data_IF_372844770699
#
_entry.id   IF_372844770699
#
_cell.length_a   1.000
_cell.length_b   1.000
_cell.length_c   1.000
_cell.angle_alpha   90.00
_cell.angle_beta   90.00
_cell.angle_gamma   90.00
#
_symmetry.space_group_name_H-M   'P 1'
#
loop_
_entity.id
_entity.type
_entity.pdbx_description
1 polymer ?
2 non-polymer ?
3 water ?
#
# COMPACT_ATOMS: atom_id res chain seq x y z
N UNK A 68 11.99 -11.90 -10.97
CA UNK A 68 11.84 -10.78 -9.98
C UNK A 68 12.21 -11.33 -8.59
N UNK A 69 11.74 -10.70 -7.50
CA UNK A 69 12.01 -11.10 -6.11
C UNK A 69 11.13 -12.25 -5.66
N UNK A 70 11.06 -13.32 -6.46
CA UNK A 70 10.09 -14.45 -6.28
C UNK A 70 10.54 -15.28 -5.08
N UNK A 71 9.59 -15.64 -4.23
CA UNK A 71 9.87 -16.45 -3.04
C UNK A 71 9.90 -15.60 -1.80
N UNK A 72 10.28 -16.19 -0.69
CA UNK A 72 10.38 -15.46 0.59
C UNK A 72 11.32 -16.25 1.48
N UNK A 73 11.91 -15.56 2.44
CA UNK A 73 12.77 -16.13 3.48
C UNK A 73 11.95 -16.15 4.75
N UNK A 74 10.71 -15.67 4.64
CA UNK A 74 9.82 -15.52 5.81
C UNK A 74 8.90 -16.73 5.96
N UNK A 75 9.10 -17.47 7.03
CA UNK A 75 8.19 -18.55 7.45
C UNK A 75 6.82 -17.98 7.83
N UNK A 76 6.80 -16.83 8.49
CA UNK A 76 5.53 -16.13 8.84
C UNK A 76 4.72 -15.92 7.55
N UNK A 77 5.38 -15.55 6.46
CA UNK A 77 4.71 -15.23 5.18
C UNK A 77 4.17 -16.55 4.58
N UNK A 78 4.98 -17.60 4.58
CA UNK A 78 4.54 -18.91 4.03
C UNK A 78 3.33 -19.39 4.82
N UNK A 79 3.33 -19.13 6.12
CA UNK A 79 2.23 -19.58 7.01
C UNK A 79 0.98 -18.77 6.70
N UNK A 80 1.12 -17.46 6.56
CA UNK A 80 -0.01 -16.61 6.12
C UNK A 80 -0.58 -17.14 4.78
N UNK A 81 0.28 -17.52 3.84
CA UNK A 81 -0.19 -18.05 2.52
C UNK A 81 -0.93 -19.38 2.75
N UNK A 82 -0.37 -20.25 3.57
CA UNK A 82 -1.02 -21.56 3.83
C UNK A 82 -2.37 -21.30 4.49
N UNK A 83 -2.44 -20.32 5.41
CA UNK A 83 -3.69 -20.07 6.19
C UNK A 83 -4.78 -19.51 5.26
N UNK A 84 -4.44 -18.59 4.37
CA UNK A 84 -5.42 -18.04 3.41
C UNK A 84 -6.01 -19.19 2.59
N UNK A 85 -5.14 -20.09 2.15
CA UNK A 85 -5.50 -21.18 1.23
C UNK A 85 -6.47 -22.09 1.94
N UNK A 86 -6.16 -22.47 3.19
CA UNK A 86 -7.01 -23.36 4.01
C UNK A 86 -8.38 -22.72 4.18
N UNK A 87 -8.45 -21.39 4.10
CA UNK A 87 -9.72 -20.66 4.15
C UNK A 87 -10.54 -20.78 2.87
N UNK A 88 -10.05 -21.41 1.80
CA UNK A 88 -10.75 -21.41 0.49
C UNK A 88 -11.20 -22.81 0.08
N UNK A 89 -10.86 -23.85 0.84
CA UNK A 89 -11.14 -25.25 0.46
C UNK A 89 -10.71 -26.21 1.56
N UNK A 90 -11.12 -27.46 1.40
CA UNK A 90 -10.97 -28.53 2.41
C UNK A 90 -9.61 -29.16 2.19
N UNK A 91 -9.08 -29.80 3.23
CA UNK A 91 -7.90 -30.66 3.12
C UNK A 91 -6.71 -30.00 3.79
N UNK A 92 -5.62 -30.74 3.89
CA UNK A 92 -4.39 -30.24 4.55
C UNK A 92 -3.39 -29.82 3.46
N UNK A 93 -2.50 -28.90 3.79
CA UNK A 93 -1.57 -28.33 2.78
C UNK A 93 -0.47 -29.33 2.49
N UNK A 94 -0.26 -29.65 1.21
CA UNK A 94 0.73 -30.63 0.74
C UNK A 94 1.74 -29.95 -0.18
N UNK A 95 1.49 -28.71 -0.63
CA UNK A 95 2.46 -28.00 -1.51
C UNK A 95 2.20 -26.49 -1.49
N UNK A 96 3.27 -25.71 -1.53
CA UNK A 96 3.21 -24.22 -1.65
C UNK A 96 4.29 -23.84 -2.63
N UNK A 97 3.92 -23.12 -3.67
CA UNK A 97 4.80 -22.92 -4.86
C UNK A 97 4.62 -21.46 -5.30
N UNK A 98 5.71 -20.76 -5.53
CA UNK A 98 5.68 -19.37 -6.02
C UNK A 98 5.58 -19.39 -7.55
N UNK A 99 4.65 -18.63 -8.12
CA UNK A 99 4.53 -18.43 -9.58
C UNK A 99 5.42 -17.26 -9.99
N UNK A 100 5.83 -17.18 -11.26
CA UNK A 100 6.75 -16.11 -11.77
C UNK A 100 6.07 -14.73 -11.68
N UNK A 101 4.74 -14.63 -11.79
CA UNK A 101 3.98 -13.37 -11.57
C UNK A 101 3.96 -12.96 -10.08
N UNK A 102 4.56 -13.75 -9.18
CA UNK A 102 4.67 -13.39 -7.75
C UNK A 102 3.39 -13.63 -6.97
N UNK A 103 2.38 -14.29 -7.55
CA UNK A 103 1.33 -15.02 -6.79
C UNK A 103 1.90 -16.34 -6.23
N UNK A 104 1.10 -17.05 -5.46
CA UNK A 104 1.44 -18.36 -4.86
C UNK A 104 0.32 -19.33 -5.21
N UNK A 105 0.67 -20.58 -5.47
CA UNK A 105 -0.28 -21.70 -5.63
C UNK A 105 -0.10 -22.58 -4.41
N UNK A 106 -1.18 -23.02 -3.78
CA UNK A 106 -1.11 -23.98 -2.65
C UNK A 106 -1.97 -25.19 -3.00
N UNK A 107 -1.46 -26.40 -2.81
CA UNK A 107 -2.25 -27.62 -3.00
C UNK A 107 -2.81 -28.00 -1.63
N UNK A 108 -4.11 -28.27 -1.53
CA UNK A 108 -4.75 -28.93 -0.35
C UNK A 108 -5.21 -30.35 -0.70
N UNK A 109 -5.02 -31.31 0.19
CA UNK A 109 -5.38 -32.73 -0.03
C UNK A 109 -6.19 -33.27 1.16
N UNK A 110 -7.37 -33.84 0.90
CA UNK A 110 -8.26 -34.41 1.95
C UNK A 110 -7.66 -35.74 2.39
N UNK A 111 -8.13 -36.25 3.52
CA UNK A 111 -7.80 -37.62 4.00
C UNK A 111 -8.10 -38.59 2.84
N UNK A 112 -9.25 -38.40 2.17
CA UNK A 112 -9.73 -39.22 1.04
C UNK A 112 -8.71 -39.23 -0.12
N UNK A 113 -7.93 -38.15 -0.30
CA UNK A 113 -6.95 -38.01 -1.40
C UNK A 113 -7.40 -37.01 -2.46
N UNK A 114 -8.53 -36.33 -2.25
CA UNK A 114 -9.06 -35.28 -3.16
C UNK A 114 -8.15 -34.03 -3.10
N UNK A 115 -7.78 -33.44 -4.24
CA UNK A 115 -6.84 -32.29 -4.37
C UNK A 115 -7.58 -31.00 -4.77
N UNK A 116 -7.22 -29.86 -4.18
CA UNK A 116 -7.54 -28.50 -4.67
C UNK A 116 -6.24 -27.71 -4.85
N UNK A 117 -6.11 -26.97 -5.95
CA UNK A 117 -5.08 -25.93 -6.11
C UNK A 117 -5.74 -24.57 -5.87
N UNK A 118 -5.12 -23.76 -5.03
CA UNK A 118 -5.64 -22.43 -4.62
C UNK A 118 -4.59 -21.38 -4.96
N UNK A 119 -5.00 -20.32 -5.66
CA UNK A 119 -4.20 -19.11 -5.97
C UNK A 119 -4.25 -18.22 -4.73
N UNK A 120 -3.12 -17.73 -4.26
CA UNK A 120 -3.08 -16.75 -3.14
C UNK A 120 -2.41 -15.46 -3.63
N UNK A 121 -3.08 -14.33 -3.40
CA UNK A 121 -2.70 -12.97 -3.89
C UNK A 121 -2.60 -11.96 -2.74
N UNK A 122 -1.71 -10.99 -2.87
CA UNK A 122 -1.75 -9.73 -2.08
C UNK A 122 -3.11 -9.08 -2.31
N UNK A 123 -3.73 -8.60 -1.25
CA UNK A 123 -4.98 -7.79 -1.30
C UNK A 123 -4.88 -6.69 -0.23
N UNK A 124 -5.72 -5.64 -0.28
CA UNK A 124 -5.83 -4.63 0.81
C UNK A 124 -7.22 -4.71 1.44
N UNK A 125 -7.30 -4.61 2.76
CA UNK A 125 -8.57 -4.63 3.53
C UNK A 125 -8.72 -3.30 4.26
N UNK A 126 -9.88 -2.66 4.09
CA UNK A 126 -10.21 -1.32 4.62
C UNK A 126 -11.28 -1.46 5.69
N UNK A 127 -11.09 -0.78 6.82
CA UNK A 127 -12.08 -0.70 7.92
C UNK A 127 -12.18 0.75 8.42
N UNK A 128 -13.39 1.20 8.67
CA UNK A 128 -13.66 2.55 9.21
C UNK A 128 -13.17 2.57 10.65
N UNK A 129 -12.55 3.68 11.02
CA UNK A 129 -11.83 3.95 12.28
C UNK A 129 -12.49 5.12 13.03
N UNK A 130 -12.99 6.12 12.31
CA UNK A 130 -13.61 7.30 12.94
C UNK A 130 -14.40 8.05 11.88
N UNK A 131 -15.23 8.97 12.35
CA UNK A 131 -16.35 9.63 11.63
C UNK A 131 -16.45 10.99 12.31
N UNK A 132 -16.59 12.09 11.56
CA UNK A 132 -16.73 13.47 12.10
C UNK A 132 -17.68 14.19 11.12
N UNK A 133 -18.83 14.67 11.60
CA UNK A 133 -19.97 15.13 10.77
C UNK A 133 -19.62 16.44 10.05
N UNK A 134 -20.41 16.79 9.04
CA UNK A 134 -20.30 18.08 8.32
C UNK A 134 -20.26 19.19 9.37
N UNK A 135 -19.05 19.73 9.61
CA UNK A 135 -18.72 20.80 10.60
C UNK A 135 -19.85 21.86 10.62
N UNK A 136 -20.41 22.23 9.46
CA UNK A 136 -21.57 23.15 9.36
C UNK A 136 -21.61 23.85 8.01
N UNK A 139 -17.73 23.76 4.58
CA UNK A 139 -17.05 23.66 3.25
C UNK A 139 -16.76 22.18 2.94
N UNK A 140 -16.65 21.81 1.66
CA UNK A 140 -16.07 20.54 1.19
C UNK A 140 -14.71 20.77 0.54
N UNK A 141 -13.97 19.72 0.10
CA UNK A 141 -12.63 19.91 -0.46
C UNK A 141 -12.68 20.36 -1.93
N UNK A 142 -12.04 21.50 -2.25
CA UNK A 142 -11.88 21.99 -3.64
C UNK A 142 -11.12 20.91 -4.41
N UNK A 143 -9.95 20.53 -3.89
CA UNK A 143 -9.04 19.52 -4.50
C UNK A 143 -9.08 18.21 -3.69
N UNK A 144 -8.75 17.12 -4.35
CA UNK A 144 -8.82 15.75 -3.80
C UNK A 144 -7.62 15.01 -4.33
N UNK A 145 -7.22 13.95 -3.64
CA UNK A 145 -6.15 13.04 -4.09
C UNK A 145 -6.79 11.95 -4.95
N UNK A 146 -7.18 12.27 -6.19
CA UNK A 146 -7.53 11.22 -7.20
C UNK A 146 -6.20 10.67 -7.70
N UNK A 147 -6.26 9.66 -8.56
CA UNK A 147 -5.09 8.82 -8.90
C UNK A 147 -4.08 9.71 -9.59
N UNK A 148 -4.55 10.59 -10.47
CA UNK A 148 -3.70 11.44 -11.34
C UNK A 148 -2.93 12.34 -10.38
N UNK A 149 -3.66 12.97 -9.46
CA UNK A 149 -3.10 13.93 -8.47
C UNK A 149 -2.09 13.21 -7.58
N UNK A 150 -2.39 11.99 -7.14
CA UNK A 150 -1.40 11.24 -6.33
C UNK A 150 -0.14 10.98 -7.16
N UNK A 151 -0.26 10.61 -8.45
CA UNK A 151 0.95 10.27 -9.26
C UNK A 151 1.79 11.57 -9.39
N UNK A 152 1.14 12.70 -9.63
CA UNK A 152 1.78 14.04 -9.77
C UNK A 152 2.50 14.41 -8.47
N UNK A 153 1.80 14.39 -7.34
CA UNK A 153 2.44 14.71 -6.04
C UNK A 153 3.62 13.80 -5.79
N UNK A 154 3.48 12.51 -6.06
CA UNK A 154 4.57 11.56 -5.66
C UNK A 154 5.83 11.89 -6.46
N UNK A 155 5.71 12.14 -7.76
CA UNK A 155 6.93 12.39 -8.59
C UNK A 155 7.58 13.71 -8.15
N UNK A 156 6.76 14.72 -7.84
CA UNK A 156 7.19 16.04 -7.33
C UNK A 156 7.85 15.88 -5.96
N UNK A 157 7.22 15.18 -5.04
CA UNK A 157 7.80 14.95 -3.71
C UNK A 157 9.15 14.30 -3.90
N UNK A 158 9.26 13.30 -4.77
CA UNK A 158 10.52 12.51 -4.81
C UNK A 158 11.63 13.23 -5.57
N UNK A 159 11.29 14.05 -6.58
CA UNK A 159 12.22 14.95 -7.28
C UNK A 159 12.89 15.86 -6.24
N UNK A 160 12.10 16.40 -5.30
CA UNK A 160 12.56 17.35 -4.26
C UNK A 160 13.44 16.62 -3.23
N UNK A 161 13.04 15.44 -2.79
CA UNK A 161 13.79 14.65 -1.78
C UNK A 161 13.58 13.15 -2.02
N UNK A 162 14.64 12.37 -1.96
CA UNK A 162 14.58 10.91 -2.20
C UNK A 162 14.30 10.22 -0.86
N UNK A 163 13.55 9.12 -0.90
CA UNK A 163 13.07 8.42 0.31
C UNK A 163 11.67 7.85 0.10
N UNK A 164 11.02 7.47 1.20
CA UNK A 164 9.66 6.87 1.25
C UNK A 164 8.66 7.98 1.58
N UNK A 165 7.60 8.10 0.79
CA UNK A 165 6.44 8.96 1.13
C UNK A 165 5.78 8.34 2.35
N UNK A 166 5.58 9.11 3.43
CA UNK A 166 4.81 8.71 4.62
C UNK A 166 3.45 9.42 4.66
N UNK A 167 3.26 10.51 3.91
CA UNK A 167 2.06 11.38 4.04
C UNK A 167 1.86 12.17 2.76
N UNK A 168 0.62 12.22 2.32
CA UNK A 168 0.12 13.14 1.30
C UNK A 168 -1.17 13.72 1.87
N UNK A 169 -1.43 14.98 1.56
CA UNK A 169 -2.73 15.59 1.88
C UNK A 169 -2.96 16.83 1.02
N UNK A 170 -4.21 17.21 1.01
CA UNK A 170 -4.74 18.37 0.25
C UNK A 170 -5.35 19.36 1.25
N UNK A 171 -5.57 18.94 2.50
CA UNK A 171 -5.76 19.85 3.67
C UNK A 171 -5.03 21.17 3.35
N UNK A 172 -3.69 21.14 3.34
CA UNK A 172 -2.81 22.23 2.85
C UNK A 172 -3.24 23.60 3.35
N UNK A 173 -2.75 24.68 2.71
CA UNK A 173 -2.97 26.09 3.13
C UNK A 173 -3.25 26.99 1.90
N UNK A 174 -3.97 26.48 0.90
CA UNK A 174 -4.83 27.27 -0.04
C UNK A 174 -3.99 28.01 -1.10
N UNK A 175 -2.78 28.47 -0.78
CA UNK A 175 -1.75 28.93 -1.76
C UNK A 175 -0.73 27.80 -1.95
N UNK A 176 -0.71 26.90 -0.97
CA UNK A 176 0.01 25.61 -0.96
C UNK A 176 -1.04 24.57 -0.62
N UNK A 177 -1.88 24.16 -1.58
CA UNK A 177 -2.95 23.23 -1.28
C UNK A 177 -2.46 21.81 -1.01
N UNK A 178 -1.26 21.42 -1.43
CA UNK A 178 -0.82 20.01 -1.20
C UNK A 178 0.37 19.93 -0.24
N UNK A 179 0.44 18.84 0.52
CA UNK A 179 1.54 18.49 1.45
C UNK A 179 1.98 17.06 1.15
N UNK A 180 3.28 16.81 1.28
CA UNK A 180 3.85 15.45 1.38
C UNK A 180 4.90 15.43 2.49
N UNK A 181 5.04 14.29 3.15
CA UNK A 181 6.20 13.99 4.01
C UNK A 181 7.01 12.88 3.35
N UNK A 182 8.32 13.05 3.24
CA UNK A 182 9.27 12.00 2.79
C UNK A 182 10.14 11.61 3.98
N UNK A 183 10.22 10.32 4.28
CA UNK A 183 11.19 9.74 5.24
C UNK A 183 12.43 9.33 4.44
N UNK A 184 13.59 9.87 4.81
CA UNK A 184 14.88 9.62 4.13
C UNK A 184 15.75 8.68 4.98
N UNK A 185 16.65 7.93 4.34
CA UNK A 185 17.57 6.93 4.95
C UNK A 185 18.19 7.44 6.26
N UNK A 186 18.64 8.71 6.30
CA UNK A 186 19.16 9.40 7.51
C UNK A 186 18.09 9.40 8.61
N UNK A 187 17.10 8.50 8.52
CA UNK A 187 15.81 8.56 9.26
C UNK A 187 15.42 10.02 9.51
N UNK A 188 15.56 10.91 8.51
CA UNK A 188 15.12 12.32 8.66
C UNK A 188 13.87 12.56 7.78
N UNK A 189 12.86 13.23 8.37
CA UNK A 189 11.47 13.46 7.89
C UNK A 189 11.27 14.85 7.27
N UNK A 190 10.98 14.94 5.97
CA UNK A 190 10.87 16.24 5.24
C UNK A 190 9.41 16.54 4.84
N UNK A 191 8.82 17.59 5.40
CA UNK A 191 7.47 18.09 5.06
C UNK A 191 7.62 19.07 3.90
N UNK A 192 6.96 18.81 2.78
CA UNK A 192 6.98 19.67 1.55
C UNK A 192 5.59 20.23 1.29
N UNK A 193 5.54 21.50 0.88
CA UNK A 193 4.32 22.29 0.62
C UNK A 193 4.35 22.55 -0.87
N UNK A 194 3.28 22.28 -1.62
CA UNK A 194 3.28 22.48 -3.09
C UNK A 194 2.14 23.38 -3.52
N UNK A 195 2.36 24.11 -4.61
CA UNK A 195 1.30 24.94 -5.21
C UNK A 195 0.32 24.02 -5.95
N UNK A 196 -0.75 24.59 -6.48
CA UNK A 196 -1.77 23.91 -7.29
C UNK A 196 -1.09 23.32 -8.52
N UNK A 197 0.04 23.91 -8.89
CA UNK A 197 0.81 23.55 -10.09
C UNK A 197 1.90 22.55 -9.71
N UNK A 198 1.93 22.06 -8.47
CA UNK A 198 2.85 20.95 -8.08
C UNK A 198 4.29 21.46 -7.92
N UNK A 199 4.48 22.78 -7.97
CA UNK A 199 5.74 23.48 -7.63
C UNK A 199 5.96 23.43 -6.11
N UNK A 200 7.18 23.13 -5.72
CA UNK A 200 7.67 23.27 -4.31
C UNK A 200 7.68 24.75 -3.92
N UNK A 201 7.04 25.04 -2.80
CA UNK A 201 6.78 26.40 -2.25
C UNK A 201 7.38 26.49 -0.83
N UNK A 202 7.67 25.37 -0.18
CA UNK A 202 8.20 25.34 1.19
C UNK A 202 8.65 23.95 1.57
N UNK A 203 9.68 23.85 2.40
CA UNK A 203 10.11 22.58 3.02
C UNK A 203 10.30 22.84 4.51
N UNK A 204 10.35 21.76 5.29
CA UNK A 204 10.60 21.73 6.76
C UNK A 204 11.32 20.42 7.06
N UNK A 205 12.57 20.49 7.54
CA UNK A 205 13.54 19.36 7.68
C UNK A 205 13.86 19.20 9.17
X LIG B 1 -8.27 4.29 -10.10
X LIG C 1 7.33 26.71 5.64
X LIG D 1 3.63 21.22 5.29
X LIG E 1 -7.67 14.66 -11.32
X LIG F 1 0.54 22.99 2.83
#
# INVERSE_FOLDING_TARGET
MGSSHHHHHHSSGENLYFQIGDEFGDDDRSSMSDDGPRHDADDHGPRGEDRGDDDRGNAPSNGRGPVTGIGTASADELIAIADAARGAADGEVTSIDAKRDGTWEVQLTTAAGAETEVRVDEALVASVTSTDAADGDDTGPALTLDDETIRALVSAALAEAEGMITDLDVDGDDVSPYDASVLTSDNRSIDIDFSADFAVVGTDID
ZN ZN
ZN ZN
ZN ZN
ZN ZN
ZN ZN
#
